data_IF_584417673774
#
_entry.id   IF_584417673774
#
_cell.length_a   1.000
_cell.length_b   1.000
_cell.length_c   1.000
_cell.angle_alpha   90.00
_cell.angle_beta   90.00
_cell.angle_gamma   90.00
#
_symmetry.space_group_name_H-M   'P 1'
#
loop_
_entity.id
_entity.type
_entity.pdbx_description
1 polymer ?
#
# COMPACT_ATOMS: atom_id res chain seq x y z
N UNK A 1 -5.90 13.07 -112.63
CA UNK A 1 -6.72 11.39 -111.85
C UNK A 1 -6.59 11.75 -110.11
N UNK A 2 -7.66 11.36 -109.19
CA UNK A 2 -8.17 11.11 -108.59
C UNK A 2 -7.15 12.14 -106.84
N UNK A 3 -7.66 13.24 -106.35
CA UNK A 3 -7.42 13.51 -104.69
C UNK A 3 -8.26 12.70 -104.44
N UNK A 4 -7.65 11.80 -103.43
CA UNK A 4 -8.62 11.22 -102.21
C UNK A 4 -8.53 11.74 -101.30
N UNK A 5 -9.74 12.65 -100.47
CA UNK A 5 -10.01 12.84 -99.29
C UNK A 5 -9.85 11.88 -98.09
N UNK A 6 -8.55 11.68 -97.42
CA UNK A 6 -8.61 10.86 -96.02
C UNK A 6 -9.41 11.05 -95.57
N UNK A 7 -10.29 9.60 -95.72
CA UNK A 7 -11.37 9.51 -94.41
C UNK A 7 -11.12 10.30 -92.93
N UNK A 8 -12.31 10.44 -92.12
CA UNK A 8 -11.82 11.08 -90.95
C UNK A 8 -11.52 10.37 -90.30
N UNK A 9 -11.98 8.55 -90.53
CA UNK A 9 -11.68 7.46 -89.45
C UNK A 9 -10.27 7.29 -89.25
N UNK A 10 -9.11 7.90 -90.41
CA UNK A 10 -7.78 7.21 -90.34
C UNK A 10 -6.83 8.33 -89.75
N UNK A 11 -7.89 9.48 -90.16
CA UNK A 11 -6.91 10.64 -88.76
C UNK A 11 -6.82 10.03 -87.34
N UNK A 12 -8.22 9.80 -87.00
CA UNK A 12 -8.21 9.25 -86.14
C UNK A 12 -7.25 8.01 -85.41
N UNK A 13 -7.12 7.10 -86.44
CA UNK A 13 -6.54 5.73 -85.88
C UNK A 13 -4.99 6.47 -86.66
N UNK A 14 -4.52 7.21 -87.00
CA UNK A 14 -3.25 7.53 -86.58
C UNK A 14 -2.71 8.25 -85.23
N UNK A 15 -4.00 9.07 -84.99
CA UNK A 15 -3.52 9.76 -83.93
C UNK A 15 -3.98 8.81 -82.28
N UNK A 16 -4.72 7.77 -82.31
CA UNK A 16 -5.24 6.95 -81.47
C UNK A 16 -4.23 5.68 -81.36
N UNK A 17 -3.53 5.53 -82.27
CA UNK A 17 -2.06 4.44 -82.09
C UNK A 17 -0.87 4.45 -81.13
N UNK A 18 -0.56 5.62 -81.21
CA UNK A 18 0.58 6.15 -80.07
C UNK A 18 -0.08 6.64 -78.78
N UNK A 19 -1.26 7.09 -78.87
CA UNK A 19 -2.35 7.25 -77.46
C UNK A 19 -2.50 6.20 -77.18
N UNK A 20 -2.79 5.12 -77.70
CA UNK A 20 -3.40 3.78 -76.56
C UNK A 20 -2.21 3.34 -75.24
N UNK A 21 -0.93 3.36 -76.51
CA UNK A 21 0.04 2.93 -75.23
C UNK A 21 0.40 3.99 -74.07
N UNK A 22 -0.07 4.87 -74.25
CA UNK A 22 -0.24 5.96 -73.44
C UNK A 22 -0.68 6.03 -71.98
N UNK A 23 -2.23 5.95 -73.01
CA UNK A 23 -3.06 5.73 -71.62
C UNK A 23 -2.95 4.23 -70.76
N UNK A 24 -2.60 3.31 -71.79
CA UNK A 24 -2.17 2.17 -70.36
C UNK A 24 -1.13 2.23 -69.80
N UNK A 25 -0.10 3.34 -70.05
CA UNK A 25 1.05 3.44 -68.79
C UNK A 25 0.65 4.38 -67.96
N UNK A 26 -0.44 5.26 -67.90
CA UNK A 26 -1.31 6.08 -67.45
C UNK A 26 -1.99 5.51 -66.21
N UNK A 27 -2.24 4.32 -66.89
CA UNK A 27 -3.52 3.70 -65.64
C UNK A 27 -2.83 2.75 -65.40
N UNK A 28 -1.72 1.93 -65.52
CA UNK A 28 -0.70 1.08 -64.78
C UNK A 28 -0.19 1.82 -63.91
N UNK A 29 0.34 3.41 -63.83
CA UNK A 29 1.04 4.28 -63.05
C UNK A 29 -0.03 4.91 -62.36
N UNK A 30 -1.16 4.95 -62.30
CA UNK A 30 -2.21 5.41 -60.88
C UNK A 30 -2.32 3.91 -60.44
N UNK A 31 -2.49 3.04 -61.26
CA UNK A 31 -2.99 1.73 -60.25
C UNK A 31 -1.52 1.53 -59.14
N UNK A 32 -0.47 1.82 -59.83
CA UNK A 32 0.58 1.46 -58.92
C UNK A 32 0.94 3.01 -58.03
N UNK A 33 0.18 3.84 -58.19
CA UNK A 33 0.08 5.18 -57.39
C UNK A 33 -0.83 4.86 -55.65
N UNK A 34 -2.21 4.37 -56.48
CA UNK A 34 -3.48 4.53 -55.82
C UNK A 34 -3.19 2.61 -54.94
N UNK A 35 -2.86 2.35 -55.11
CA UNK A 35 -2.49 0.76 -54.82
C UNK A 35 -1.01 0.47 -53.63
N UNK A 36 -0.39 1.67 -53.97
CA UNK A 36 1.23 1.76 -53.09
C UNK A 36 0.42 2.73 -52.03
N UNK A 37 -0.48 3.91 -52.04
CA UNK A 37 -0.79 4.76 -50.90
C UNK A 37 -1.66 3.61 -49.89
N UNK A 38 -1.99 3.42 -50.39
CA UNK A 38 -3.23 2.09 -49.77
C UNK A 38 -2.64 1.30 -48.63
N UNK A 39 -1.47 0.41 -49.38
CA UNK A 39 -0.71 -0.54 -48.83
C UNK A 39 0.47 0.13 -47.36
N UNK A 40 0.59 1.56 -47.91
CA UNK A 40 1.30 2.54 -46.91
C UNK A 40 0.78 3.11 -45.76
N UNK A 41 -0.80 3.08 -45.80
CA UNK A 41 -1.90 3.65 -45.29
C UNK A 41 -1.79 1.96 -44.09
N UNK A 42 -1.99 0.91 -44.72
CA UNK A 42 -2.46 0.09 -43.95
C UNK A 42 -0.66 -0.84 -43.20
N UNK A 43 0.23 -0.46 -43.95
CA UNK A 43 1.66 -0.96 -42.89
C UNK A 43 1.79 0.28 -41.88
N UNK A 44 1.59 1.37 -42.30
CA UNK A 44 1.95 2.40 -41.13
C UNK A 44 0.90 1.94 -40.16
N UNK A 45 -0.36 1.65 -40.43
CA UNK A 45 -1.24 1.64 -39.03
C UNK A 45 -0.83 0.13 -38.03
N UNK A 46 -0.74 -0.80 -39.31
CA UNK A 46 0.25 -1.96 -38.30
C UNK A 46 1.93 -1.99 -37.39
N UNK A 47 2.59 -1.09 -38.05
CA UNK A 47 4.00 -0.87 -37.64
C UNK A 47 3.47 0.25 -36.54
N UNK A 48 2.56 0.96 -36.38
CA UNK A 48 2.03 1.82 -34.91
C UNK A 48 1.64 0.73 -33.96
N UNK A 49 0.87 -0.07 -34.29
CA UNK A 49 -0.07 -1.31 -33.09
C UNK A 49 1.08 -1.90 -32.76
N UNK A 50 2.64 -2.65 -33.90
CA UNK A 50 3.66 -2.81 -32.81
C UNK A 50 4.46 -2.60 -32.45
N UNK A 51 4.71 -1.12 -32.54
CA UNK A 51 5.24 -0.18 -31.67
C UNK A 51 4.76 0.18 -29.97
N UNK A 52 3.32 0.54 -29.94
CA UNK A 52 2.63 0.40 -28.99
C UNK A 52 2.96 -1.63 -28.07
N UNK A 53 2.63 -1.98 -28.88
CA UNK A 53 2.71 -3.51 -28.16
C UNK A 53 4.04 -3.72 -27.54
N UNK A 54 5.42 -3.31 -28.31
CA UNK A 54 6.46 -3.54 -27.83
C UNK A 54 6.78 -2.56 -26.72
N UNK A 55 6.76 -1.20 -26.69
CA UNK A 55 6.34 -0.48 -25.51
C UNK A 55 5.64 -0.49 -23.79
N UNK A 56 4.94 -1.26 -24.66
CA UNK A 56 3.85 -1.83 -23.36
C UNK A 56 4.92 -3.41 -22.96
N UNK A 57 5.33 -4.00 -23.67
CA UNK A 57 6.13 -5.64 -23.02
C UNK A 57 7.33 -5.00 -22.65
N UNK A 58 7.80 -3.97 -23.02
CA UNK A 58 9.05 -3.21 -22.48
C UNK A 58 9.07 -2.37 -20.93
N UNK A 59 8.29 -1.70 -20.99
CA UNK A 59 7.15 -1.79 -19.21
C UNK A 59 6.98 -2.71 -18.77
N UNK A 60 6.31 -3.62 -18.89
CA UNK A 60 5.94 -4.29 -17.99
C UNK A 60 7.09 -5.31 -17.91
N UNK A 61 8.31 -5.56 -18.40
CA UNK A 61 9.52 -5.88 -18.51
C UNK A 61 10.60 -5.18 -17.46
N UNK A 62 10.14 -3.63 -17.24
CA UNK A 62 10.87 -2.90 -16.76
C UNK A 62 10.17 -2.86 -15.49
N UNK A 63 9.06 -3.08 -15.58
CA UNK A 63 8.35 -3.01 -13.87
C UNK A 63 8.56 -4.22 -13.24
N UNK A 64 8.91 -5.23 -13.95
CA UNK A 64 8.65 -6.94 -13.42
C UNK A 64 10.78 -6.75 -12.84
N UNK A 65 11.46 -6.30 -13.57
CA UNK A 65 12.96 -6.33 -13.44
C UNK A 65 12.91 -5.25 -11.84
N UNK A 66 12.46 -4.40 -11.80
CA UNK A 66 12.42 -3.28 -10.64
C UNK A 66 11.97 -4.08 -9.56
N UNK A 67 10.73 -4.45 -10.12
CA UNK A 67 10.12 -5.07 -8.58
C UNK A 67 10.44 -6.69 -8.24
N UNK A 68 11.49 -7.41 -8.77
CA UNK A 68 12.09 -8.45 -8.27
C UNK A 68 13.36 -7.62 -7.98
N UNK A 69 14.15 -6.57 -8.43
CA UNK A 69 15.23 -6.06 -7.85
C UNK A 69 14.79 -5.35 -6.50
N UNK A 70 13.61 -4.85 -6.28
CA UNK A 70 13.21 -4.32 -5.08
C UNK A 70 12.57 -5.55 -4.09
N UNK A 71 12.38 -6.57 -4.93
CA UNK A 71 12.01 -7.61 -3.67
C UNK A 71 13.38 -8.27 -3.08
N UNK A 72 14.44 -8.89 -3.80
CA UNK A 72 15.61 -8.70 -3.80
C UNK A 72 16.45 -8.29 -2.51
N UNK A 73 16.72 -7.00 -3.25
CA UNK A 73 17.08 -5.93 -1.81
C UNK A 73 16.33 -5.77 -0.41
N UNK A 74 15.18 -6.00 -0.46
CA UNK A 74 13.87 -6.15 0.82
C UNK A 74 14.24 -7.56 1.45
N UNK A 75 14.70 -8.52 0.75
CA UNK A 75 14.99 -9.70 1.41
C UNK A 75 16.14 -9.84 1.86
N UNK A 76 17.23 -9.30 1.41
CA UNK A 76 18.53 -9.54 1.81
C UNK A 76 18.96 -8.62 3.04
N UNK A 77 18.18 -7.29 2.73
CA UNK A 77 17.85 -6.48 3.89
C UNK A 77 17.12 -6.84 5.35
N UNK A 78 16.09 -7.63 4.92
CA UNK A 78 15.28 -9.21 5.97
C UNK A 78 16.50 -9.59 6.44
N UNK A 79 17.02 -10.35 5.86
CA UNK A 79 18.58 -11.49 5.89
C UNK A 79 19.43 -10.68 6.84
N UNK A 80 19.84 -9.46 6.50
CA UNK A 80 21.11 -8.87 7.12
C UNK A 80 20.75 -8.68 8.40
N UNK A 81 19.21 -8.44 8.71
CA UNK A 81 18.78 -7.65 9.59
C UNK A 81 18.55 -8.51 10.58
N UNK A 82 18.25 -9.86 10.32
CA UNK A 82 18.02 -10.96 11.55
C UNK A 82 18.96 -11.31 11.97
N UNK A 83 20.32 -10.99 10.83
CA UNK A 83 21.68 -11.72 11.57
C UNK A 83 21.66 -10.93 12.80
N UNK A 84 22.22 -9.42 12.71
CA UNK A 84 22.00 -8.40 13.48
C UNK A 84 21.13 -9.03 14.75
N UNK A 85 19.69 -8.59 15.00
CA UNK A 85 18.83 -9.46 15.74
C UNK A 85 19.70 -10.24 16.50
N UNK A 86 19.77 -11.83 15.69
CA UNK A 86 20.46 -12.72 16.36
C UNK A 86 21.22 -12.74 16.82
N UNK A 87 22.65 -11.90 17.04
CA UNK A 87 23.74 -11.59 17.16
C UNK A 87 23.48 -10.80 18.50
N UNK A 88 22.78 -9.98 18.25
CA UNK A 88 22.75 -8.45 19.74
C UNK A 88 21.58 -9.32 20.86
N UNK A 89 20.64 -9.84 20.43
CA UNK A 89 19.24 -10.05 21.22
C UNK A 89 19.33 -12.17 21.81
N UNK A 90 19.43 -12.74 20.82
CA UNK A 90 19.79 -14.07 20.97
C UNK A 90 20.84 -14.80 21.91
N UNK A 91 22.22 -14.31 21.68
CA UNK A 91 23.56 -14.83 21.67
C UNK A 91 23.68 -14.39 23.45
N UNK A 92 23.74 -15.87 23.93
CA UNK A 92 23.91 -15.42 25.67
C UNK A 92 25.42 -15.27 26.01
N UNK A 93 25.42 -13.99 26.83
CA UNK A 93 26.89 -12.95 27.08
C UNK A 93 26.76 -12.38 26.50
N UNK A 94 26.35 -12.30 24.89
CA UNK A 94 26.99 -10.97 24.01
C UNK A 94 26.65 -9.73 24.21
N UNK A 95 25.75 -9.14 25.09
CA UNK A 95 25.86 -7.78 25.12
C UNK A 95 24.91 -7.36 26.46
N UNK A 96 25.13 -6.08 27.08
CA UNK A 96 24.93 -5.63 27.95
C UNK A 96 23.63 -5.00 27.75
N UNK A 97 23.01 -4.77 28.89
CA UNK A 97 21.48 -4.67 29.18
C UNK A 97 21.07 -2.82 28.19
N UNK A 98 22.21 -2.03 28.03
CA UNK A 98 22.43 -0.46 27.37
C UNK A 98 22.64 -1.28 25.82
N UNK A 99 23.26 -1.85 25.97
CA UNK A 99 23.84 -2.36 24.22
C UNK A 99 22.78 -3.12 23.65
N UNK A 100 21.63 -3.71 24.51
CA UNK A 100 20.55 -4.62 23.82
C UNK A 100 19.45 -3.28 23.55
N UNK A 101 19.29 -2.13 24.76
CA UNK A 101 18.46 -1.00 24.44
C UNK A 101 18.73 -0.19 22.73
N UNK A 102 20.23 0.45 22.94
CA UNK A 102 20.95 0.88 21.83
C UNK A 102 20.81 0.32 20.75
N UNK A 103 20.76 -0.94 20.44
CA UNK A 103 20.75 -2.15 19.25
C UNK A 103 18.71 -2.41 18.90
N UNK A 104 18.31 -2.03 19.94
CA UNK A 104 16.61 -1.72 19.58
C UNK A 104 16.18 -0.73 18.95
N UNK A 105 16.93 0.68 19.21
CA UNK A 105 17.26 2.02 18.98
C UNK A 105 17.05 2.26 17.70
N UNK A 106 18.63 1.63 17.25
CA UNK A 106 18.79 1.43 15.43
C UNK A 106 18.24 0.75 14.80
N UNK A 107 17.70 -0.29 15.79
CA UNK A 107 16.97 -1.17 14.58
C UNK A 107 15.47 -0.70 13.89
N UNK A 108 14.93 0.47 15.49
CA UNK A 108 13.62 0.90 15.17
C UNK A 108 13.65 1.72 14.51
N UNK A 109 14.85 3.23 14.18
CA UNK A 109 15.00 4.00 13.57
C UNK A 109 14.83 3.77 12.11
N UNK A 110 15.60 2.48 11.86
CA UNK A 110 16.35 2.62 10.55
C UNK A 110 15.24 1.52 9.86
N UNK A 111 14.22 0.32 10.45
CA UNK A 111 14.11 -0.40 9.49
C UNK A 111 12.67 -0.82 10.97
N UNK A 112 11.76 0.14 10.89
CA UNK A 112 10.31 0.00 11.43
C UNK A 112 9.55 -0.23 10.55
N UNK A 113 9.78 0.09 9.08
CA UNK A 113 8.88 -0.01 8.22
C UNK A 113 9.21 -1.98 7.23
N UNK A 114 10.15 -2.28 7.95
CA UNK A 114 10.45 -3.88 7.52
C UNK A 114 10.25 -4.89 8.20
N UNK A 115 9.71 -4.69 9.69
CA UNK A 115 9.83 -5.90 10.36
C UNK A 115 8.80 -5.89 11.52
N UNK A 116 8.36 -6.46 12.13
CA UNK A 116 7.62 -6.16 13.36
C UNK A 116 8.71 -6.65 14.60
N UNK A 117 8.75 -5.42 14.75
CA UNK A 117 9.86 -4.64 16.61
C UNK A 117 8.88 -5.24 17.73
N UNK A 118 7.51 -5.06 17.65
CA UNK A 118 6.54 -5.09 18.46
C UNK A 118 7.15 -6.41 19.82
N UNK A 119 7.27 -7.97 19.43
CA UNK A 119 7.96 -9.07 20.13
C UNK A 119 9.49 -8.41 20.80
N UNK A 120 10.05 -7.70 19.90
CA UNK A 120 11.29 -7.24 20.62
C UNK A 120 11.04 -6.28 21.93
N UNK A 121 10.47 -5.33 21.63
CA UNK A 121 10.17 -4.28 22.40
C UNK A 121 9.30 -4.59 23.68
N UNK A 122 8.77 -5.81 23.73
CA UNK A 122 7.88 -6.73 25.11
C UNK A 122 9.11 -7.48 25.23
N UNK A 123 9.83 -8.39 24.87
CA UNK A 123 10.85 -8.81 25.57
C UNK A 123 12.24 -8.35 26.27
N UNK A 124 12.17 -7.41 25.78
CA UNK A 124 12.99 -6.26 26.37
C UNK A 124 12.83 -5.68 27.30
N UNK A 125 11.56 -4.82 27.32
CA UNK A 125 10.83 -4.28 28.63
C UNK A 125 10.74 -5.22 29.82
N UNK A 126 10.31 -6.60 29.42
CA UNK A 126 10.37 -7.33 30.44
C UNK A 126 11.48 -7.74 31.08
N UNK A 127 12.99 -8.29 30.26
CA UNK A 127 14.12 -8.58 31.23
C UNK A 127 14.63 -7.08 31.67
N UNK A 128 14.44 -5.84 31.09
CA UNK A 128 14.70 -4.69 32.46
C UNK A 128 13.74 -4.64 33.33
N UNK A 129 12.34 -5.05 33.37
CA UNK A 129 11.84 -5.00 34.55
C UNK A 129 12.09 -5.85 35.77
N UNK A 130 12.35 -7.32 35.21
CA UNK A 130 12.34 -8.57 35.81
C UNK A 130 14.42 -8.62 36.57
N UNK A 131 14.97 -7.80 35.66
CA UNK A 131 16.91 -7.53 35.84
C UNK A 131 16.86 -7.37 37.54
N UNK A 132 17.51 -8.12 37.92
CA UNK A 132 17.56 -7.59 39.32
C UNK A 132 19.12 -6.93 39.87
N UNK A 133 19.56 -7.13 39.28
CA UNK A 133 21.16 -6.26 39.01
C UNK A 133 20.93 -4.40 39.15
N UNK A 134 19.70 -3.59 39.03
CA UNK A 134 19.73 -2.90 38.25
C UNK A 134 19.32 -2.00 39.42
N UNK A 135 19.38 -0.66 39.58
CA UNK A 135 18.79 -0.09 40.24
C UNK A 135 17.19 0.55 39.57
N UNK A 136 16.10 0.78 41.05
CA UNK A 136 14.24 1.04 39.75
C UNK A 136 14.82 2.12 39.11
N UNK A 137 15.54 3.43 39.21
CA UNK A 137 16.09 4.66 38.21
C UNK A 137 16.09 4.23 37.04
N UNK A 138 17.44 3.41 36.97
CA UNK A 138 18.53 3.07 35.93
C UNK A 138 17.46 2.21 34.89
N UNK A 139 16.40 1.12 35.98
CA UNK A 139 15.17 0.30 34.77
C UNK A 139 14.33 1.57 34.62
N UNK A 140 13.50 2.67 34.99
CA UNK A 140 13.28 3.38 34.51
C UNK A 140 13.55 4.61 33.46
N UNK A 141 14.65 4.89 33.24
CA UNK A 141 15.59 5.42 32.12
C UNK A 141 15.20 4.38 30.99
N UNK A 142 15.70 3.32 30.89
CA UNK A 142 15.94 2.64 29.35
C UNK A 142 14.38 2.02 29.07
N UNK A 143 13.03 1.94 30.12
CA UNK A 143 11.78 1.76 29.32
C UNK A 143 11.75 3.08 29.76
N UNK A 144 11.90 4.27 30.03
CA UNK A 144 11.59 5.55 29.18
C UNK A 144 12.20 5.65 27.42
N UNK A 145 13.24 5.44 27.68
CA UNK A 145 13.98 5.55 25.92
C UNK A 145 13.39 4.38 25.01
N UNK A 146 12.99 3.21 25.28
CA UNK A 146 12.33 2.21 24.95
C UNK A 146 10.73 2.84 24.39
N UNK A 147 10.23 3.32 25.45
CA UNK A 147 8.38 3.94 25.21
C UNK A 147 8.73 5.11 24.10
N UNK A 148 9.97 6.09 24.19
CA UNK A 148 9.95 7.23 23.72
C UNK A 148 10.35 6.78 21.93
N UNK A 149 11.31 5.73 21.85
CA UNK A 149 11.36 5.35 20.26
C UNK A 149 10.67 4.91 19.76
N UNK A 150 9.62 4.01 20.91
CA UNK A 150 8.14 3.35 20.01
C UNK A 150 7.15 4.25 19.49
N UNK A 151 7.42 5.55 20.30
CA UNK A 151 6.19 6.60 20.06
C UNK A 151 6.69 7.65 18.51
N UNK A 152 8.16 7.28 18.81
CA UNK A 152 8.69 8.95 17.33
C UNK A 152 8.71 7.74 16.31
N UNK A 153 8.81 5.83 16.30
CA UNK A 153 8.75 5.51 15.42
C UNK A 153 7.12 5.50 14.68
N UNK A 154 5.65 5.58 16.05
CA UNK A 154 4.31 5.57 15.48
C UNK A 154 4.12 6.32 15.07
N UNK A 155 4.77 7.88 15.90
CA UNK A 155 4.29 8.97 15.14
C UNK A 155 5.16 9.29 13.65
N UNK A 156 6.26 8.52 12.87
CA UNK A 156 6.28 8.96 11.72
C UNK A 156 5.27 7.48 10.89
N UNK A 157 4.73 6.64 11.23
CA UNK A 157 4.09 5.75 10.74
C UNK A 157 2.61 6.53 10.67
N UNK A 158 2.37 7.00 11.54
CA UNK A 158 0.90 7.87 11.25
C UNK A 158 0.78 9.16 9.99
N UNK A 159 2.16 10.00 10.28
CA UNK A 159 2.11 10.90 9.45
C UNK A 159 2.08 10.36 8.09
N UNK A 160 2.52 8.79 7.67
CA UNK A 160 2.54 8.41 6.29
C UNK A 160 1.04 7.80 6.21
N UNK A 161 0.41 7.24 7.46
CA UNK A 161 -1.14 6.59 6.86
C UNK A 161 -1.75 7.91 6.67
N UNK A 162 -1.70 9.35 7.64
CA UNK A 162 -2.94 10.18 7.31
C UNK A 162 -2.60 11.07 5.94
N UNK A 163 -1.69 10.85 5.41
CA UNK A 163 -1.30 11.21 3.70
C UNK A 163 -2.50 10.31 3.11
N UNK A 164 -2.61 9.24 3.18
CA UNK A 164 -3.35 8.08 2.71
C UNK A 164 -5.14 7.57 3.21
N UNK A 165 -5.27 8.38 4.51
CA UNK A 165 -6.55 7.70 5.12
C UNK A 165 -6.79 8.94 5.75
N UNK A 166 -7.48 8.51 6.90
CA UNK A 166 -8.46 9.62 8.13
C UNK A 166 -7.99 9.01 9.47
N UNK A 167 -8.28 9.16 10.46
CA UNK A 167 -8.25 9.62 11.72
C UNK A 167 -8.98 10.52 12.62
N UNK A 168 -9.26 10.01 13.84
CA UNK A 168 -9.68 10.82 14.75
C UNK A 168 -9.08 10.31 16.29
N UNK A 169 -9.00 11.09 17.22
CA UNK A 169 -7.99 11.67 18.15
C UNK A 169 -9.41 11.52 19.11
N UNK A 170 -8.97 10.65 20.61
CA UNK A 170 -9.80 10.78 21.64
C UNK A 170 -8.50 10.80 23.24
N UNK A 171 -8.98 11.40 23.89
CA UNK A 171 -8.51 11.58 25.51
C UNK A 171 -9.77 10.29 26.33
N UNK A 172 -9.01 9.93 27.12
CA UNK A 172 -9.46 9.11 28.16
C UNK A 172 -9.21 9.40 29.42
N UNK A 173 -10.04 9.84 30.57
CA UNK A 173 -9.80 9.72 31.63
C UNK A 173 -9.92 8.55 32.47
N UNK A 174 -8.53 8.15 33.17
CA UNK A 174 -8.49 7.22 33.49
C UNK A 174 -8.70 6.73 35.00
N UNK A 175 -9.24 8.44 35.65
CA UNK A 175 -9.91 8.12 37.02
C UNK A 175 -11.30 8.00 36.82
N UNK A 176 -11.99 8.27 35.74
CA UNK A 176 -13.14 8.09 35.42
C UNK A 176 -13.48 6.29 35.13
N UNK A 177 -12.44 5.98 34.43
CA UNK A 177 -12.32 4.53 33.91
C UNK A 177 -12.32 3.36 35.08
N UNK A 178 -11.43 3.74 36.42
CA UNK A 178 -11.46 3.10 37.75
C UNK A 178 -12.65 3.36 38.12
N UNK A 179 -13.83 4.33 38.06
CA UNK A 179 -15.16 4.26 38.80
C UNK A 179 -16.10 3.44 38.25
N UNK A 180 -15.88 3.11 37.21
CA UNK A 180 -17.65 2.92 35.76
C UNK A 180 -17.09 1.28 35.82
N UNK A 181 -17.54 0.54 36.37
CA UNK A 181 -17.24 -0.83 36.30
C UNK A 181 -17.81 -1.28 34.95
N UNK A 182 -17.46 -2.02 33.76
CA UNK A 182 -17.89 -2.04 32.58
C UNK A 182 -17.16 -1.12 31.13
N UNK A 183 -16.44 -0.06 31.67
CA UNK A 183 -15.91 0.59 30.79
C UNK A 183 -16.45 1.86 29.73
N UNK A 184 -15.95 2.74 29.88
CA UNK A 184 -16.15 3.78 29.18
C UNK A 184 -15.99 3.87 27.75
N UNK A 185 -17.23 4.00 27.04
CA UNK A 185 -17.74 4.21 25.20
C UNK A 185 -17.55 5.79 24.92
N UNK A 186 -15.73 5.80 24.06
CA UNK A 186 -15.65 7.08 23.13
C UNK A 186 -17.02 7.99 22.71
N UNK A 187 -16.50 9.24 22.22
CA UNK A 187 -17.76 9.34 21.11
C UNK A 187 -17.53 8.71 20.03
N UNK A 188 -18.37 7.85 19.01
CA UNK A 188 -18.49 7.73 18.18
C UNK A 188 -17.80 8.57 16.34
N UNK A 189 -16.96 7.77 15.97
CA UNK A 189 -16.50 8.58 14.79
C UNK A 189 -16.78 8.12 13.27
N UNK A 190 -17.19 8.75 12.56
CA UNK A 190 -17.69 8.39 10.87
C UNK A 190 -16.17 8.85 10.56
N UNK A 191 -15.92 7.62 10.06
CA UNK A 191 -14.43 8.16 9.08
C UNK A 191 -15.20 7.62 7.56
N UNK A 192 -14.31 8.00 6.28
CA UNK A 192 -14.36 8.00 4.89
C UNK A 192 -13.14 7.20 4.07
N UNK A 193 -13.27 6.56 3.49
CA UNK A 193 -12.14 5.79 2.95
C UNK A 193 -12.39 5.40 1.33
N UNK A 194 -12.13 5.48 0.22
CA UNK A 194 -12.72 5.71 -1.20
C UNK A 194 -14.03 5.15 -1.34
N UNK A 195 -14.77 6.32 -0.67
CA UNK A 195 -16.16 6.17 -0.98
C UNK A 195 -16.85 5.47 0.06
N UNK A 196 -16.32 4.41 1.12
CA UNK A 196 -16.66 3.62 1.94
C UNK A 196 -16.83 4.71 3.52
N UNK A 197 -17.86 4.93 3.83
CA UNK A 197 -17.92 5.27 5.22
C UNK A 197 -18.13 4.51 6.10
N UNK A 198 -17.53 4.60 6.89
CA UNK A 198 -17.57 3.96 8.64
C UNK A 198 -17.45 4.44 9.93
N UNK A 199 -18.63 3.84 10.80
CA UNK A 199 -18.50 3.97 12.13
C UNK A 199 -18.02 3.45 12.84
N UNK A 200 -16.45 4.01 13.64
CA UNK A 200 -15.69 3.58 14.72
C UNK A 200 -16.34 3.95 15.84
N UNK A 201 -16.48 2.67 16.79
CA UNK A 201 -16.98 3.22 17.94
C UNK A 201 -16.05 2.11 19.22
N UNK A 202 -15.22 2.93 20.29
CA UNK A 202 -14.23 2.82 20.79
C UNK A 202 -14.85 2.45 22.26
N UNK A 203 -14.69 1.46 23.13
CA UNK A 203 -15.38 1.42 24.78
C UNK A 203 -13.44 0.78 25.07
N UNK A 204 -13.29 1.67 26.10
CA UNK A 204 -12.20 1.61 27.13
C UNK A 204 -12.42 0.78 28.34
N UNK A 205 -11.70 -0.73 28.17
CA UNK A 205 -12.35 -1.53 29.17
C UNK A 205 -11.59 -1.23 30.40
N UNK A 206 -10.40 -1.19 30.07
CA UNK A 206 -9.42 -1.45 31.55
C UNK A 206 -8.14 -0.75 31.20
N UNK A 207 -7.41 -0.28 32.31
CA UNK A 207 -6.14 0.30 31.96
C UNK A 207 -5.17 -0.52 32.61
N UNK A 208 -3.63 -0.95 32.54
CA UNK A 208 -2.85 -1.15 33.15
C UNK A 208 -1.81 -0.24 33.30
N UNK A 209 -1.57 0.60 34.60
CA UNK A 209 -0.59 1.35 34.51
C UNK A 209 0.87 1.10 34.48
N UNK A 210 0.80 0.29 35.32
CA UNK A 210 2.58 -0.40 35.01
C UNK A 210 3.27 -1.05 33.89
N UNK A 211 2.15 -1.29 32.87
CA UNK A 211 2.82 -1.77 31.36
C UNK A 211 2.45 -0.63 30.47
N UNK A 212 1.75 0.61 30.80
CA UNK A 212 1.24 1.22 30.01
C UNK A 212 -0.04 1.38 28.99
N UNK A 213 -0.87 0.21 29.23
CA UNK A 213 -1.62 -0.25 28.25
C UNK A 213 -3.09 -0.24 28.81
N UNK A 214 -3.68 0.05 27.61
CA UNK A 214 -5.31 -0.34 27.80
C UNK A 214 -6.51 -1.37 27.08
N UNK A 215 -7.12 -1.68 27.87
CA UNK A 215 -7.65 -2.79 27.34
C UNK A 215 -8.97 -2.30 26.48
N UNK A 216 -9.28 -1.66 24.98
CA UNK A 216 -10.39 -1.06 24.23
C UNK A 216 -10.87 -2.35 23.17
N UNK A 217 -11.97 -2.25 23.37
CA UNK A 217 -13.20 -3.16 22.43
C UNK A 217 -13.10 -2.07 21.44
N UNK A 218 -13.31 -2.17 19.98
CA UNK A 218 -13.78 -1.79 18.74
C UNK A 218 -14.45 -2.25 18.12
N UNK A 219 -15.46 -1.55 17.93
CA UNK A 219 -16.62 -1.44 17.05
C UNK A 219 -17.22 -0.62 16.03
N UNK A 220 -16.84 -1.71 14.93
CA UNK A 220 -16.74 -1.31 13.37
C UNK A 220 -18.36 -1.61 12.65
N UNK A 221 -18.85 -0.08 12.28
CA UNK A 221 -20.08 -0.38 11.50
C UNK A 221 -19.92 0.40 10.23
N UNK A 222 -20.17 -0.95 9.57
CA UNK A 222 -20.14 -0.64 7.31
C UNK A 222 -21.97 -0.56 7.10
N UNK A 223 -22.05 0.23 6.58
CA UNK A 223 -23.29 -0.07 5.77
C UNK A 223 -22.98 -0.76 4.83
N UNK A 224 -23.92 -1.54 4.66
CA UNK A 224 -24.37 -1.89 2.54
C UNK A 224 -25.01 -1.09 2.30
N UNK A 225 -25.21 -1.55 1.05
CA UNK A 225 -26.43 -1.24 -0.06
C UNK A 225 -27.33 -1.84 0.09
N UNK A 226 -27.78 -3.14 0.92
CA UNK A 226 -28.71 -3.37 1.50
C UNK A 226 -28.97 -2.69 2.80
N UNK A 227 -30.42 -3.00 3.95
CA UNK A 227 -30.71 -2.23 4.67
C UNK A 227 -29.78 -2.63 6.19
N UNK A 228 -29.14 -3.84 5.90
CA UNK A 228 -28.23 -4.49 6.62
C UNK A 228 -26.81 -3.54 7.18
N UNK A 229 -26.41 -4.02 8.23
CA UNK A 229 -25.21 -3.09 8.34
C UNK A 229 -24.47 -4.43 8.80
N UNK A 230 -22.78 -4.15 8.40
CA UNK A 230 -21.63 -5.07 9.13
C UNK A 230 -21.39 -4.66 10.23
N UNK A 231 -21.41 -5.49 11.38
CA UNK A 231 -20.66 -4.96 12.23
C UNK A 231 -19.52 -6.12 12.89
N UNK A 232 -17.82 -5.63 12.84
CA UNK A 232 -17.13 -6.16 13.32
C UNK A 232 -16.62 -5.99 14.49
N UNK A 233 -16.11 -6.46 15.53
CA UNK A 233 -16.05 -6.66 16.70
C UNK A 233 -14.62 -7.12 16.88
N UNK A 234 -14.11 -6.03 17.61
CA UNK A 234 -12.04 -6.98 18.27
C UNK A 234 -12.40 -6.23 19.37
N UNK A 235 -11.39 -7.17 20.63
CA UNK A 235 -10.72 -6.58 22.01
C UNK A 235 -9.56 -7.18 21.96
N UNK A 236 -8.55 -6.07 22.51
CA UNK A 236 -7.31 -5.89 22.57
C UNK A 236 -6.55 -5.15 23.26
N UNK A 237 -5.14 -5.16 23.69
CA UNK A 237 -4.84 -4.21 24.66
C UNK A 237 -4.07 -3.27 23.51
N UNK A 238 -3.69 -2.30 23.89
CA UNK A 238 -3.06 -1.25 23.04
C UNK A 238 -2.22 -0.48 23.94
N UNK A 239 -0.83 -0.25 23.62
CA UNK A 239 0.17 -0.19 24.31
C UNK A 239 1.48 0.96 23.67
N UNK A 240 2.47 1.26 23.86
CA UNK A 240 3.42 1.94 23.08
C UNK A 240 3.81 1.20 21.80
N UNK A 241 4.17 -0.21 21.93
CA UNK A 241 4.71 -0.69 20.77
C UNK A 241 3.85 -1.20 19.83
N UNK A 242 2.21 -1.13 19.57
CA UNK A 242 1.24 -1.13 19.01
C UNK A 242 1.26 -0.69 18.00
N UNK A 243 2.42 -0.78 16.64
CA UNK A 243 2.80 0.23 15.54
C UNK A 243 1.65 -0.18 14.52
N UNK A 244 1.00 0.57 13.83
CA UNK A 244 0.14 1.03 12.92
C UNK A 244 0.05 0.41 11.45
N UNK A 245 1.35 -0.18 11.03
CA UNK A 245 1.35 -0.55 9.81
C UNK A 245 2.07 -2.08 9.84
N UNK A 246 1.75 -2.96 10.81
CA UNK A 246 1.86 -3.78 11.75
C UNK A 246 0.53 -4.71 12.34
N UNK A 247 0.25 -3.64 13.46
CA UNK A 247 -0.79 -4.03 14.31
C UNK A 247 -2.09 -3.74 14.11
N UNK A 248 -3.18 -3.68 12.91
CA UNK A 248 -4.12 -2.92 12.49
C UNK A 248 -5.51 -4.38 12.47
N UNK A 249 -6.24 -3.94 12.57
CA UNK A 249 -7.57 -4.46 12.14
C UNK A 249 -8.29 -4.03 10.48
N UNK A 250 -7.92 -5.78 10.21
CA UNK A 250 -8.03 -5.84 8.33
C UNK A 250 -9.67 -5.61 8.59
N UNK A 251 -9.86 -4.86 7.29
CA UNK A 251 -11.43 -4.62 6.94
C UNK A 251 -11.50 -5.15 5.64
N UNK A 252 -13.25 -4.77 5.25
CA UNK A 252 -13.18 -5.32 3.74
C UNK A 252 -13.14 -4.47 3.14
N UNK A 253 -12.68 -4.68 1.32
CA UNK A 253 -11.83 -3.98 0.32
C UNK A 253 -10.65 -3.38 0.85
N UNK A 254 -9.60 -4.26 1.28
CA UNK A 254 -7.72 -3.96 1.75
C UNK A 254 -7.83 -2.50 1.89
N UNK A 255 -8.69 -2.47 3.47
CA UNK A 255 -8.76 -1.35 3.70
C UNK A 255 -8.38 -1.60 5.50
N UNK A 256 -7.63 -0.98 6.24
CA UNK A 256 -7.65 -1.35 7.97
C UNK A 256 -7.85 -0.46 8.11
N UNK A 257 -7.54 -0.72 10.03
CA UNK A 257 -7.91 0.54 10.97
C UNK A 257 -6.64 -0.02 11.94
N UNK A 258 -6.17 0.97 12.89
CA UNK A 258 -5.34 0.83 14.06
C UNK A 258 -5.65 1.84 14.89
N UNK A 259 -5.56 1.19 16.23
CA UNK A 259 -5.41 2.11 17.57
C UNK A 259 -3.85 2.19 17.91
N UNK A 260 -3.71 3.63 18.13
CA UNK A 260 -2.53 3.93 18.52
C UNK A 260 -2.74 4.55 20.13
N UNK A 261 -1.17 4.67 21.20
CA UNK A 261 -1.43 4.44 21.86
C UNK A 261 -0.77 6.00 21.88
N UNK A 262 -1.17 7.43 22.21
CA UNK A 262 0.01 8.72 22.68
C UNK A 262 0.97 8.71 23.45
N UNK A 263 -0.08 8.56 24.15
CA UNK A 263 0.28 9.41 26.12
C UNK A 263 -0.53 8.59 26.67
N UNK A 264 0.36 8.33 27.77
CA UNK A 264 -0.51 7.54 28.91
C UNK A 264 0.51 8.17 30.25
N UNK A 265 -0.40 8.84 31.44
CA UNK A 265 -0.09 9.64 31.93
C UNK A 265 -1.09 8.90 33.39
N UNK A 266 -1.19 9.64 34.71
CA UNK A 266 -1.57 8.46 35.56
C UNK A 266 -3.23 8.99 35.65
N UNK A 267 -3.56 10.31 35.31
CA UNK A 267 -4.68 10.89 34.84
C UNK A 267 -5.61 10.47 34.10
N UNK A 268 -5.06 10.62 32.88
CA UNK A 268 -5.19 10.45 31.81
C UNK A 268 -4.27 9.72 30.18
N UNK A 269 -5.41 9.48 29.26
CA UNK A 269 -4.40 9.05 28.17
C UNK A 269 -5.13 9.51 27.08
N UNK A 270 -4.05 9.67 25.59
CA UNK A 270 -4.39 9.75 24.36
C UNK A 270 -4.37 8.64 22.86
N UNK A 271 -5.27 8.59 22.37
CA UNK A 271 -5.64 7.53 21.65
C UNK A 271 -5.72 8.44 19.75
N UNK A 272 -5.24 7.80 18.89
CA UNK A 272 -5.55 8.21 17.52
C UNK A 272 -5.99 6.53 16.91
N UNK A 273 -7.14 6.74 16.53
CA UNK A 273 -7.87 5.73 15.72
C UNK A 273 -7.67 5.96 14.22
N UNK A 274 -6.74 5.12 13.64
CA UNK A 274 -6.50 5.30 12.11
C UNK A 274 -7.14 4.64 11.09
N UNK A 275 -7.82 5.10 9.89
CA UNK A 275 -8.53 3.94 9.29
C UNK A 275 -7.91 4.18 7.38
N UNK A 276 -7.20 3.71 7.05
CA UNK A 276 -6.51 3.83 5.55
C UNK A 276 -6.43 2.33 4.89
N UNK A 277 -5.77 2.45 3.75
CA UNK A 277 -5.86 1.53 2.95
C UNK A 277 -4.47 0.32 2.52
N UNK A 278 -4.98 -0.64 2.25
CA UNK A 278 -4.24 -1.64 3.03
C UNK A 278 -3.21 -2.06 2.35
N UNK A 279 -2.68 -1.23 1.27
CA UNK A 279 -1.14 -0.90 0.69
C UNK A 279 -0.17 -0.50 1.36
N UNK A 280 -0.84 0.32 2.34
CA UNK A 280 0.37 0.97 3.78
C UNK A 280 0.75 0.34 4.92
N UNK A 281 0.17 -0.75 4.99
CA UNK A 281 0.51 -1.76 5.44
C UNK A 281 2.30 -2.72 5.36
N UNK A 282 3.22 -2.46 6.50
CA UNK A 282 4.12 -2.73 6.52
C UNK A 282 4.89 -3.92 5.92
N UNK A 283 4.12 -4.66 6.36
CA UNK A 283 4.12 -6.27 5.77
C UNK A 283 3.48 -6.48 4.29
N UNK A 284 4.11 -6.58 3.68
CA UNK A 284 3.03 -7.33 2.20
C UNK A 284 2.72 -8.88 2.93
N UNK A 285 1.91 -9.13 3.56
CA UNK A 285 0.70 -10.48 3.59
C UNK A 285 0.44 -10.17 1.89
N UNK A 286 0.22 -12.03 1.80
CA UNK A 286 -0.02 -12.56 0.94
C UNK A 286 -1.60 -12.28 0.56
N UNK A 287 -1.98 -11.25 -0.25
CA UNK A 287 -3.89 -11.58 -0.69
C UNK A 287 -4.58 -12.36 -0.53
N UNK A 288 -5.10 -12.28 0.77
CA UNK A 288 -6.22 -13.67 1.08
C UNK A 288 -7.04 -13.80 -0.81
N UNK A 289 -7.30 -15.38 -0.78
CA UNK A 289 -7.87 -15.59 -2.26
C UNK A 289 -9.48 -14.93 -2.51
N UNK A 290 -9.62 -14.61 -1.24
CA UNK A 290 -11.37 -13.71 -1.58
C UNK A 290 -10.88 -12.26 -2.09
N UNK A 291 -10.26 -11.25 -1.54
CA UNK A 291 -9.30 -9.85 -1.93
C UNK A 291 -9.04 -9.74 -3.92
N UNK A 292 -8.30 -10.83 -4.01
CA UNK A 292 -7.83 -11.04 -5.37
C UNK A 292 -8.66 -11.46 -5.86
N UNK A 293 -10.10 -12.46 -5.84
CA UNK A 293 -11.17 -12.15 -6.42
C UNK A 293 -12.19 -10.70 -6.15
N UNK A 294 -11.86 -10.57 -5.31
CA UNK A 294 -13.03 -9.44 -5.17
C UNK A 294 -12.31 -8.26 -6.64
N UNK A 295 -11.03 -7.41 -6.03
CA UNK A 295 -10.42 -6.88 -6.93
C UNK A 295 -10.81 -6.97 -8.52
N UNK A 296 -10.28 -8.29 -8.75
CA UNK A 296 -10.39 -9.40 -10.36
C UNK A 296 -12.14 -9.15 -10.55
N UNK A 297 -13.14 -9.30 -9.98
CA UNK A 297 -14.78 -9.15 -10.25
C UNK A 297 -14.84 -7.51 -10.13
N UNK A 298 -14.26 -6.52 -9.36
CA UNK A 298 -13.97 -5.14 -9.79
C UNK A 298 -13.63 -4.52 -10.76
N UNK A 299 -12.29 -5.09 -11.37
CA UNK A 299 -11.29 -4.59 -12.81
C UNK A 299 -12.36 -4.93 -14.19
N UNK A 300 -13.37 -6.04 -13.90
CA UNK A 300 -13.92 -6.17 -15.06
C UNK A 300 -15.17 -4.83 -15.23
N UNK A 301 -15.28 -4.28 -14.61
CA UNK A 301 -16.33 -3.50 -14.63
C UNK A 301 -15.79 -1.94 -15.19
N UNK A 302 -14.56 -1.68 -14.70
CA UNK A 302 -13.92 -0.45 -15.45
C UNK A 302 -13.96 -0.75 -16.71
N UNK A 303 -14.12 -1.98 -17.49
CA UNK A 303 -13.72 -2.20 -19.00
C UNK A 303 -14.99 -2.30 -20.08
N UNK A 304 -15.90 -1.82 -19.39
CA UNK A 304 -17.09 -1.95 -20.25
C UNK A 304 -18.23 -0.13 -20.55
#
# INVERSE_FOLDING_TARGET
MENKEKDRWDKADIILKPVGGFLTALAVAALGFFGSNYLKAREAAERSSRERMQATEMRVRLYSELMSKREEAESALRKDMFKSIIESFLKPGSASLEEKVLNLELLAYNFHESLNLKPLFIHLRKHITFAKNYKKATKQEYIERLNKVAREVTRKQLLVLEGAGEKFDRTIDLESLRKTPGGIPLKEATLTLDNIERSFKVFVLEADPKMKEIKVRLEIRTPKESEEVDIENAEFWVGFFDFPMIDNTRLSHDQRCAIVLNEFEESGTHITVIYFPGSYASLKEKPYYEEVRQQLLLGERETK
#
